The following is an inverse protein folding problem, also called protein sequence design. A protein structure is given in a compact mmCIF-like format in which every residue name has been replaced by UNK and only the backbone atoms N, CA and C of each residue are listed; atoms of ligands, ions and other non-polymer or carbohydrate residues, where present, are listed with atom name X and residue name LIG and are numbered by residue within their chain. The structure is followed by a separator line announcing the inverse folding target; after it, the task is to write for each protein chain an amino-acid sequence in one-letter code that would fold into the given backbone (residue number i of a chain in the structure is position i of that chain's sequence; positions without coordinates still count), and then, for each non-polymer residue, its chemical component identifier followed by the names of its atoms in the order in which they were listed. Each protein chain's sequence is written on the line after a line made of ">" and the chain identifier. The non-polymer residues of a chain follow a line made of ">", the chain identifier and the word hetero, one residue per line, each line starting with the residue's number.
data_IF_906071541331
#
_entry.id   IF_906071541331
#
_cell.length_a   1.000
_cell.length_b   1.000
_cell.length_c   1.000
_cell.angle_alpha   90.00
_cell.angle_beta   90.00
_cell.angle_gamma   90.00
#
_symmetry.space_group_name_H-M   'P 1'
#
loop_
_entity.id
_entity.type
_entity.pdbx_description
1 polymer ?
#
# COMPACT_ATOMS: atom_id res chain seq x y z
N UNK A 1 24.20 18.99 11.93
CA UNK A 1 23.82 18.27 10.58
C UNK A 1 22.34 19.06 9.73
N UNK A 2 22.15 19.74 8.62
CA UNK A 2 21.12 20.22 8.05
C UNK A 2 20.02 19.03 8.32
N UNK A 3 18.56 19.98 9.04
CA UNK A 3 18.07 18.68 8.72
C UNK A 3 17.05 18.11 7.35
N UNK A 4 16.87 17.02 7.09
CA UNK A 4 16.38 16.34 5.93
C UNK A 4 15.45 17.41 5.57
N UNK A 5 14.94 17.51 4.36
CA UNK A 5 13.45 17.98 3.60
C UNK A 5 12.52 17.13 3.72
N UNK A 6 11.80 16.54 4.10
CA UNK A 6 11.03 15.32 4.02
C UNK A 6 9.46 16.11 3.34
N UNK A 7 9.30 15.99 1.77
CA UNK A 7 7.85 15.73 1.20
C UNK A 7 6.91 14.82 1.83
N UNK A 8 6.21 15.23 2.57
CA UNK A 8 4.65 14.29 3.23
C UNK A 8 3.48 14.69 2.05
N UNK A 9 3.38 13.43 1.09
CA UNK A 9 2.66 13.43 0.30
C UNK A 9 0.99 12.67 0.46
N UNK A 10 0.16 13.51 0.03
CA UNK A 10 -1.51 12.72 0.65
C UNK A 10 -2.58 13.18 0.32
N UNK A 11 -3.43 12.99 0.80
CA UNK A 11 -4.54 12.96 -0.27
C UNK A 11 -5.14 12.05 -1.66
N UNK A 12 -5.11 12.64 -2.77
CA UNK A 12 -5.09 12.39 -3.96
C UNK A 12 -6.99 11.80 -4.31
N UNK A 13 -6.58 11.53 -5.82
CA UNK A 13 -8.05 10.95 -6.11
C UNK A 13 -8.23 9.38 -5.48
N UNK A 14 -8.93 8.88 -4.48
CA UNK A 14 -8.84 7.73 -3.76
C UNK A 14 -10.54 8.17 -2.84
N UNK A 15 -11.11 7.09 -2.90
CA UNK A 15 -12.11 6.47 -1.69
C UNK A 15 -11.57 6.86 -0.06
N UNK A 16 -10.26 6.72 -0.35
CA UNK A 16 -9.37 7.01 1.14
C UNK A 16 -8.74 7.91 1.51
N UNK A 17 -9.34 9.17 0.45
CA UNK A 17 -8.66 10.28 0.75
C UNK A 17 -8.38 11.21 2.08
N UNK A 18 -9.48 11.13 3.30
CA UNK A 18 -9.75 11.42 4.13
C UNK A 18 -8.51 10.63 5.48
N UNK A 19 -8.77 9.07 5.23
CA UNK A 19 -7.73 8.32 6.00
C UNK A 19 -6.34 8.93 5.44
N UNK A 20 -6.11 8.92 4.55
CA UNK A 20 -4.69 9.87 3.68
C UNK A 20 -4.39 11.09 5.36
N UNK A 21 -5.47 12.20 4.67
CA UNK A 21 -5.36 13.48 5.55
C UNK A 21 -4.69 12.98 7.04
N UNK A 22 -5.21 12.11 7.68
CA UNK A 22 -5.49 11.71 9.01
C UNK A 22 -3.92 10.97 9.38
N UNK A 23 -3.58 10.33 8.46
CA UNK A 23 -2.35 9.54 8.51
C UNK A 23 -1.22 10.36 8.50
N UNK A 24 -1.28 11.47 7.33
CA UNK A 24 0.12 12.64 6.94
C UNK A 24 0.26 13.02 8.59
N UNK A 25 -1.14 13.32 9.37
CA UNK A 25 -1.28 14.71 9.89
C UNK A 25 -0.23 13.73 11.25
N UNK A 26 -0.47 12.78 11.67
CA UNK A 26 -0.12 11.49 12.69
C UNK A 26 1.55 11.80 12.28
N UNK A 27 2.16 11.41 10.90
CA UNK A 27 3.20 11.28 10.66
C UNK A 27 4.10 12.36 11.04
N UNK A 28 3.58 13.70 10.00
CA UNK A 28 4.62 15.08 10.38
C UNK A 28 4.24 15.35 12.12
N UNK A 29 3.28 15.15 12.82
CA UNK A 29 3.39 15.28 14.31
C UNK A 29 4.29 14.31 14.95
N UNK A 30 4.85 12.92 14.20
CA UNK A 30 5.25 12.56 15.37
C UNK A 30 7.32 12.72 14.63
N UNK A 31 7.56 13.08 13.38
CA UNK A 31 9.00 13.38 12.90
C UNK A 31 9.64 14.79 13.71
N UNK A 32 10.79 13.97 14.60
CA UNK A 32 12.20 14.62 15.21
C UNK A 32 11.87 15.96 14.44
N UNK A 33 11.52 17.37 14.98
CA UNK A 33 11.89 18.52 14.45
C UNK A 33 13.39 18.82 14.26
N UNK A 34 14.42 17.87 15.17
CA UNK A 34 15.55 17.86 15.21
C UNK A 34 16.38 17.83 14.00
N UNK A 35 15.89 16.71 13.02
CA UNK A 35 16.31 15.82 12.25
C UNK A 35 15.11 16.14 11.20
N UNK A 36 14.27 16.19 10.79
CA UNK A 36 13.45 16.88 10.14
C UNK A 36 12.54 17.81 9.71
N UNK A 37 12.53 18.59 8.61
CA UNK A 37 11.38 19.11 8.06
C UNK A 37 10.45 18.95 6.88
N UNK A 38 9.19 19.05 7.62
CA UNK A 38 8.09 17.75 7.09
C UNK A 38 7.52 19.30 5.86
N UNK A 39 7.62 18.74 4.76
CA UNK A 39 6.96 19.90 3.81
C UNK A 39 5.46 19.09 3.39
N UNK A 40 4.38 19.27 3.80
CA UNK A 40 3.24 18.77 3.53
C UNK A 40 2.89 18.72 1.68
N UNK A 41 2.32 18.03 1.31
CA UNK A 41 2.26 18.14 -0.22
C UNK A 41 0.72 17.73 -0.20
N UNK A 42 -0.43 18.10 -0.32
CA UNK A 42 -1.19 17.71 -0.63
C UNK A 42 -1.43 17.63 -2.18
N UNK A 43 -2.45 16.53 -2.72
CA UNK A 43 -3.09 16.10 -3.74
C UNK A 43 -4.82 16.54 -3.29
N UNK A 44 -5.27 17.53 -3.95
CA UNK A 44 -6.62 17.77 -3.92
C UNK A 44 -7.36 15.85 -4.51
N UNK A 45 -8.89 16.36 -4.67
CA UNK A 45 -9.67 15.51 -5.34
C UNK A 45 -9.69 15.76 -7.06
N UNK A 46 -9.15 16.23 -7.38
CA UNK A 46 -8.53 16.14 -8.72
C UNK A 46 -7.55 15.94 -8.94
N UNK A 47 -6.73 15.90 -8.43
CA UNK A 47 -5.50 14.95 -8.33
C UNK A 47 -4.60 16.39 -8.64
N UNK A 48 -4.72 17.28 -7.92
CA UNK A 48 -3.80 18.97 -8.35
C UNK A 48 -2.69 18.42 -6.97
N UNK A 49 -1.78 19.03 -6.91
CA UNK A 49 -0.73 19.17 -6.20
C UNK A 49 -0.77 20.09 -5.57
N UNK A 50 -0.77 20.65 -3.90
CA UNK A 50 -0.81 21.83 -3.32
C UNK A 50 0.51 21.89 -2.48
N UNK A 51 1.08 22.74 -2.15
CA UNK A 51 2.15 23.46 -1.25
C UNK A 51 1.82 24.18 -0.82
N UNK A 52 1.75 23.95 1.01
CA UNK A 52 1.59 25.72 2.10
C UNK A 52 2.60 25.79 3.18
N UNK A 53 2.05 26.91 3.86
CA UNK A 53 3.02 27.27 4.73
C UNK A 53 2.60 26.10 5.92
N UNK A 54 1.44 25.39 5.71
CA UNK A 54 1.42 24.14 7.46
C UNK A 54 0.41 23.10 6.56
N UNK A 55 0.38 22.32 7.31
CA UNK A 55 -0.66 21.46 7.25
C UNK A 55 -2.29 21.58 7.34
N UNK A 56 -2.70 22.26 8.44
CA UNK A 56 -3.90 22.94 8.73
C UNK A 56 -4.69 23.37 7.41
N UNK A 57 -3.72 24.75 6.94
CA UNK A 57 -4.00 25.27 5.84
C UNK A 57 -4.10 24.94 4.86
N UNK A 58 -3.63 23.82 4.67
CA UNK A 58 -3.67 22.89 2.87
C UNK A 58 -5.08 22.35 2.80
N UNK A 59 -5.45 21.78 3.96
CA UNK A 59 -7.11 20.69 4.32
C UNK A 59 -8.24 21.66 4.37
N UNK A 60 -7.94 22.82 4.41
CA UNK A 60 -9.38 23.50 4.67
C UNK A 60 -10.09 24.22 3.42
N UNK A 61 -11.38 24.33 3.31
CA UNK A 61 -12.04 25.14 2.02
C UNK A 61 -11.38 26.06 1.21
N UNK A 62 -10.88 26.80 2.00
CA UNK A 62 -9.87 28.39 1.88
C UNK A 62 -8.41 28.45 1.92
N UNK A 63 -7.78 26.97 0.98
CA UNK A 63 -7.02 26.09 1.28
C UNK A 63 -5.70 27.27 0.52
N UNK A 64 -4.83 28.21 1.38
CA UNK A 64 -3.99 29.25 0.42
C UNK A 64 -3.19 28.38 -0.18
N UNK A 65 -2.91 27.68 -0.71
CA UNK A 65 -1.76 26.24 -0.82
C UNK A 65 -1.49 27.41 -2.12
N UNK A 66 0.05 26.79 -3.07
CA UNK A 66 0.39 27.14 -4.70
C UNK A 66 0.58 25.88 -5.05
N UNK A 67 -0.25 25.78 -6.30
CA UNK A 67 -0.27 24.18 -7.09
C UNK A 67 1.13 24.33 -7.64
N UNK A 68 1.67 23.06 -7.47
CA UNK A 68 3.38 22.75 -7.70
C UNK A 68 3.24 21.56 -8.85
N UNK A 69 4.07 20.69 -9.24
CA UNK A 69 4.39 19.63 -9.91
C UNK A 69 5.70 19.03 -9.45
N UNK A 70 5.77 18.04 -9.20
CA UNK A 70 7.68 17.24 -9.60
C UNK A 70 7.81 16.90 -10.52
N UNK A 71 9.03 17.88 -11.48
CA UNK A 71 8.95 17.42 -12.78
C UNK A 71 10.11 16.30 -12.72
N UNK A 72 9.57 15.16 -13.75
CA UNK A 72 10.47 13.78 -13.96
C UNK A 72 11.44 14.08 -14.29
N UNK A 73 12.50 14.91 -13.61
CA UNK A 73 14.05 15.25 -14.41
C UNK A 73 14.74 14.87 -12.94
N UNK A 74 15.66 13.76 -12.83
CA UNK A 74 16.02 13.24 -12.27
C UNK A 74 17.67 14.23 -11.69
N UNK A 75 17.53 16.09 -12.33
CA UNK A 75 18.30 16.61 -11.99
C UNK A 75 18.08 17.75 -11.24
N UNK A 76 16.76 17.52 -10.68
CA UNK A 76 15.55 18.66 -9.82
C UNK A 76 14.68 17.97 -8.88
N UNK A 77 15.39 17.88 -7.65
CA UNK A 77 14.54 17.56 -6.49
C UNK A 77 13.36 18.82 -6.04
N UNK A 78 13.13 20.01 -6.87
CA UNK A 78 12.40 21.29 -6.28
C UNK A 78 11.25 20.90 -6.99
N UNK A 79 10.01 21.22 -6.47
CA UNK A 79 8.69 21.63 -6.78
C UNK A 79 8.48 22.88 -7.51
N UNK A 80 8.08 23.00 -8.87
CA UNK A 80 7.88 23.72 -9.61
C UNK A 80 6.69 24.11 -9.33
N UNK A 81 6.47 25.32 -9.34
CA UNK A 81 5.01 26.43 -9.09
C UNK A 81 4.26 25.90 -10.34
N UNK A 82 2.82 25.52 -10.62
CA UNK A 82 2.28 25.59 -11.94
C UNK A 82 1.52 27.20 -11.83
N UNK A 83 2.42 27.83 -12.63
CA UNK A 83 1.12 28.95 -13.06
C UNK A 83 0.87 29.53 -14.36
N UNK A 84 0.06 29.81 -14.67
CA UNK A 84 -0.63 30.14 -15.93
C UNK A 84 0.23 31.96 -16.59
N UNK A 85 1.03 31.10 -16.73
CA UNK A 85 1.97 33.09 -17.34
C UNK A 85 3.54 32.81 -17.59
N UNK A 86 3.86 33.60 -18.68
CA UNK A 86 5.13 33.29 -18.77
C UNK A 86 5.76 34.06 -17.59
N UNK A 87 6.86 33.41 -17.44
CA UNK A 87 7.91 33.52 -16.53
C UNK A 87 8.44 32.05 -15.71
N UNK A 88 9.45 31.89 -15.52
CA UNK A 88 9.96 30.62 -14.91
C UNK A 88 9.85 31.09 -12.89
N UNK A 89 8.75 30.88 -12.37
CA UNK A 89 8.83 31.20 -11.14
C UNK A 89 9.88 30.70 -10.35
N UNK A 90 10.25 30.98 -9.56
CA UNK A 90 11.21 30.48 -8.63
C UNK A 90 10.88 29.17 -7.79
N UNK A 91 11.84 28.05 -8.02
CA UNK A 91 11.80 26.56 -7.74
C UNK A 91 11.43 26.81 -6.28
N UNK A 92 11.06 25.77 -5.53
CA UNK A 92 10.96 25.70 -3.77
C UNK A 92 12.38 24.94 -3.95
N UNK A 93 12.65 25.24 -2.43
CA UNK A 93 13.68 24.54 -2.41
C UNK A 93 13.84 22.96 -2.48
N UNK A 94 14.85 22.11 -2.45
CA UNK A 94 15.06 20.64 -2.79
C UNK A 94 14.52 19.87 -1.83
N UNK A 95 13.87 19.05 -2.31
CA UNK A 95 13.63 17.62 -1.18
C UNK A 95 14.66 16.96 -1.23
N UNK A 96 14.69 16.40 0.13
CA UNK A 96 15.55 15.15 -0.04
C UNK A 96 14.71 14.05 -0.08
N UNK A 97 13.50 13.71 0.65
CA UNK A 97 12.93 12.35 0.70
C UNK A 97 11.43 12.30 0.66
N UNK A 98 10.79 11.88 -0.14
CA UNK A 98 9.24 11.73 -0.57
C UNK A 98 8.53 10.46 0.39
N UNK A 99 7.53 10.75 1.61
CA UNK A 99 6.88 9.84 2.19
C UNK A 99 5.62 10.05 1.90
N UNK A 100 5.20 9.13 0.67
CA UNK A 100 3.95 8.78 0.26
C UNK A 100 3.10 8.16 1.23
N UNK A 101 2.02 9.10 1.79
CA UNK A 101 0.79 8.65 2.28
C UNK A 101 -0.40 8.39 1.79
N UNK A 102 -0.57 7.82 0.86
CA UNK A 102 -1.54 7.52 0.06
C UNK A 102 -2.26 6.18 0.30
N UNK A 103 -3.51 6.07 0.18
CA UNK A 103 -4.53 4.57 0.35
C UNK A 103 -5.13 4.34 -0.65
N UNK A 104 -4.95 2.80 -1.53
CA UNK A 104 -5.45 2.53 -3.07
C UNK A 104 -5.27 3.29 -4.05
N UNK A 105 -5.76 3.22 -5.27
CA UNK A 105 -5.54 3.94 -6.47
C UNK A 105 -5.04 5.10 -6.61
N UNK A 106 -3.33 5.19 -7.46
CA UNK A 106 -2.73 6.31 -7.50
C UNK A 106 -1.60 6.58 -6.90
N UNK A 107 -1.77 5.49 -5.32
CA UNK A 107 -1.03 5.73 -4.45
C UNK A 107 -0.26 4.60 -4.17
N UNK A 108 -1.14 3.27 -3.98
CA UNK A 108 -0.29 1.68 -3.93
C UNK A 108 0.17 1.37 -5.11
N UNK A 109 -0.76 1.69 -6.16
CA UNK A 109 -0.40 1.14 -8.00
C UNK A 109 0.63 0.95 -8.65
N UNK A 110 1.68 1.66 -7.89
CA UNK A 110 2.93 1.92 -8.99
C UNK A 110 2.85 3.17 -9.55
N UNK A 111 1.89 4.48 -9.89
CA UNK A 111 1.90 5.24 -10.61
C UNK A 111 2.27 6.48 -10.08
N UNK A 112 2.09 6.98 -8.55
CA UNK A 112 3.34 7.89 -7.84
C UNK A 112 4.74 7.70 -7.66
N UNK A 113 4.67 5.95 -7.18
CA UNK A 113 6.03 5.74 -7.54
C UNK A 113 6.96 6.20 -8.61
N UNK A 114 6.08 5.70 -9.61
CA UNK A 114 6.85 5.97 -11.56
C UNK A 114 6.98 7.01 -11.56
N UNK A 115 6.30 8.35 -10.89
CA UNK A 115 6.75 9.88 -11.17
C UNK A 115 8.49 10.18 -10.24
N UNK A 116 8.06 9.23 -8.76
CA UNK A 116 9.08 9.47 -8.14
C UNK A 116 10.65 8.66 -8.64
N UNK A 117 10.30 7.68 -9.34
CA UNK A 117 11.56 7.21 -9.99
C UNK A 117 11.86 8.02 -11.02
N UNK A 118 11.14 8.79 -11.71
CA UNK A 118 11.41 9.37 -12.94
C UNK A 118 12.10 10.94 -12.31
N UNK A 119 11.67 11.45 -11.18
CA UNK A 119 12.31 12.42 -10.56
C UNK A 119 13.51 12.07 -9.72
N UNK A 120 14.50 10.86 -9.58
CA UNK A 120 15.34 10.23 -9.33
C UNK A 120 15.50 10.82 -7.75
N UNK A 121 14.04 10.64 -7.10
CA UNK A 121 14.65 11.40 -5.47
C UNK A 121 13.93 10.00 -4.65
N UNK A 122 14.72 9.88 -3.38
CA UNK A 122 14.43 8.80 -2.36
C UNK A 122 13.05 8.78 -1.77
N UNK A 123 12.25 8.00 -1.64
CA UNK A 123 10.64 7.61 -1.63
C UNK A 123 10.32 6.39 -0.47
N UNK A 124 10.02 6.67 0.80
CA UNK A 124 9.32 5.73 1.35
C UNK A 124 8.57 4.90 1.02
N UNK A 125 8.52 3.28 1.35
CA UNK A 125 7.73 2.07 0.88
C UNK A 125 8.14 1.53 -0.29
N UNK A 126 7.26 0.98 -0.57
CA UNK A 126 7.37 -0.30 -1.99
C UNK A 126 7.99 0.96 -3.27
N UNK A 127 8.71 -0.06 -4.39
CA UNK A 127 8.92 0.66 -5.84
C UNK A 127 8.18 0.24 -6.73
N UNK A 128 7.80 0.27 -7.44
CA UNK A 128 6.95 0.81 -8.67
C UNK A 128 6.62 -1.03 -8.65
N UNK A 129 7.48 -1.99 -8.76
CA UNK A 129 6.80 -3.83 -8.74
C UNK A 129 6.13 -3.94 -7.90
N UNK A 130 6.96 -3.30 -6.38
CA UNK A 130 6.36 -4.27 -5.10
C UNK A 130 4.63 -3.75 -4.94
N UNK A 131 4.16 -2.28 -5.44
CA UNK A 131 3.38 -1.40 -5.67
C UNK A 131 1.87 -2.12 -6.17
N UNK A 132 2.21 -2.11 -7.48
CA UNK A 132 1.08 -2.48 -8.22
C UNK A 132 1.25 -3.92 -8.51
N UNK A 133 2.39 -5.15 -7.72
CA UNK A 133 1.76 -6.65 -7.73
C UNK A 133 0.83 -6.54 -5.97
N UNK A 134 1.37 -5.51 -5.14
CA UNK A 134 0.36 -5.58 -3.62
C UNK A 134 -1.10 -5.07 -3.80
N UNK A 135 -1.45 -4.26 -4.76
CA UNK A 135 -2.57 -3.54 -4.82
C UNK A 135 -3.28 -4.41 -5.70
N UNK A 136 -2.49 -5.16 -6.59
CA UNK A 136 -3.53 -6.44 -7.77
C UNK A 136 -3.68 -7.53 -7.01
N UNK A 137 -4.76 -7.74 -6.44
CA UNK A 137 -5.47 -9.40 -5.23
C UNK A 137 -5.03 -10.38 -6.83
N UNK A 138 -5.09 -10.21 -7.66
CA UNK A 138 -5.30 -11.56 -8.58
C UNK A 138 -3.41 -11.93 -8.83
N UNK A 139 -2.42 -10.26 -9.25
CA UNK A 139 -1.50 -10.69 -9.28
C UNK A 139 -0.56 -11.13 -8.19
N UNK A 140 -0.58 -10.70 -7.09
CA UNK A 140 -0.38 -10.62 -5.51
C UNK A 140 -0.33 -11.76 -5.44
N UNK A 141 -1.76 -12.59 -5.56
CA UNK A 141 -2.11 -14.07 -5.33
C UNK A 141 -1.16 -15.01 -6.15
N UNK A 142 -1.08 -14.89 -7.35
CA UNK A 142 -0.03 -15.03 -8.50
C UNK A 142 1.20 -15.68 -8.00
N UNK A 143 1.82 -14.15 -7.41
CA UNK A 143 3.21 -14.03 -6.93
C UNK A 143 3.10 -14.77 -5.50
N UNK A 144 2.01 -15.15 -4.77
CA UNK A 144 2.64 -15.67 -3.37
C UNK A 144 2.33 -17.41 -3.56
N UNK A 145 1.31 -17.43 -4.70
CA UNK A 145 1.06 -19.32 -5.36
C UNK A 145 2.73 -19.68 -5.84
N UNK A 146 3.33 -18.79 -6.26
CA UNK A 146 4.15 -18.98 -7.37
C UNK A 146 5.66 -19.31 -6.03
N UNK A 147 5.60 -18.17 -4.86
CA UNK A 147 6.39 -19.05 -3.86
C UNK A 147 5.83 -19.98 -2.95
N UNK A 148 4.61 -20.83 -2.80
CA UNK A 148 4.40 -21.72 -2.15
C UNK A 148 4.12 -20.83 -0.93
N UNK A 149 3.48 -19.96 -0.97
CA UNK A 149 2.67 -19.55 0.21
C UNK A 149 1.55 -20.06 0.16
N UNK A 150 0.67 -20.28 1.32
CA UNK A 150 -0.88 -20.89 1.20
C UNK A 150 -1.93 -19.89 1.42
N UNK A 151 -2.57 -19.95 0.15
CA UNK A 151 -3.63 -18.42 -0.01
C UNK A 151 -4.76 -19.22 -0.15
N UNK A 152 -5.60 -18.13 -0.15
CA UNK A 152 -7.32 -18.01 0.16
C UNK A 152 -7.50 -18.34 -1.51
N UNK A 153 -8.21 -19.91 -1.64
CA UNK A 153 -8.76 -20.86 -3.27
C UNK A 153 -9.53 -19.23 -3.82
N UNK A 154 -9.10 -19.55 -4.77
CA UNK A 154 -9.70 -17.98 -5.54
C UNK A 154 -9.81 -18.10 -7.52
N UNK A 155 -10.76 -17.77 -8.10
CA UNK A 155 -10.91 -17.62 -9.47
C UNK A 155 -11.10 -16.07 -9.97
N UNK A 156 -9.98 -15.87 -10.80
CA UNK A 156 -9.93 -14.51 -11.29
C UNK A 156 -11.15 -14.55 -12.60
N UNK A 157 -11.81 -13.61 -13.03
CA UNK A 157 -11.74 -13.38 -14.29
C UNK A 157 -11.60 -11.72 -14.85
N UNK A 158 -12.00 -11.26 -16.01
CA UNK A 158 -12.16 -10.16 -16.66
C UNK A 158 -13.34 -9.62 -16.77
N UNK A 159 -13.78 -8.51 -16.28
CA UNK A 159 -15.35 -7.89 -17.12
C UNK A 159 -15.82 -8.37 -18.09
N UNK A 160 -15.18 -8.54 -19.55
CA UNK A 160 -15.05 -8.75 -20.54
C UNK A 160 -15.77 -10.13 -20.68
N UNK A 161 -14.66 -10.94 -20.04
CA UNK A 161 -15.59 -12.41 -19.66
C UNK A 161 -16.40 -12.91 -19.28
N UNK A 162 -16.58 -12.26 -18.68
CA UNK A 162 -17.91 -12.68 -17.00
C UNK A 162 -19.21 -11.88 -17.99
N UNK A 163 -19.22 -10.90 -18.76
CA UNK A 163 -20.34 -10.26 -19.49
C UNK A 163 -20.24 -11.56 -21.03
N UNK A 164 -19.11 -11.69 -21.48
CA UNK A 164 -19.32 -13.23 -22.50
C UNK A 164 -20.48 -14.08 -22.09
N UNK A 165 -19.97 -14.61 -20.84
CA UNK A 165 -20.83 -16.11 -20.37
C UNK A 165 -20.92 -15.92 -19.15
N UNK A 166 -21.73 -15.37 -18.12
CA UNK A 166 -22.44 -15.23 -17.04
C UNK A 166 -22.28 -16.24 -16.75
N UNK A 167 -23.70 -17.29 -17.25
CA UNK A 167 -23.74 -18.91 -16.32
C UNK A 167 -22.51 -19.32 -16.48
N UNK A 168 -21.66 -19.97 -17.13
CA UNK A 168 -20.35 -20.51 -17.01
C UNK A 168 -19.57 -20.14 -16.48
N UNK A 169 -19.33 -19.21 -15.42
CA UNK A 169 -18.48 -18.57 -14.53
C UNK A 169 -19.29 -18.59 -13.44
N UNK A 170 -20.39 -18.46 -13.25
CA UNK A 170 -21.04 -19.01 -12.52
C UNK A 170 -21.08 -20.35 -11.73
N UNK A 171 -21.64 -20.97 -12.70
CA UNK A 171 -21.32 -22.21 -12.71
C UNK A 171 -20.04 -23.08 -11.90
N UNK A 172 -18.70 -22.35 -12.46
CA UNK A 172 -17.59 -22.55 -12.27
C UNK A 172 -17.17 -22.20 -10.52
N UNK A 173 -17.48 -21.08 -10.32
CA UNK A 173 -17.34 -20.76 -8.89
C UNK A 173 -18.31 -21.66 -8.00
N UNK A 174 -19.29 -22.46 -8.48
CA UNK A 174 -20.41 -23.18 -7.53
C UNK A 174 -19.25 -24.26 -7.57
N UNK A 175 -18.98 -25.08 -8.20
CA UNK A 175 -18.01 -25.79 -8.46
C UNK A 175 -16.72 -26.32 -7.74
N UNK A 176 -16.11 -25.23 -8.14
CA UNK A 176 -14.40 -25.22 -7.39
C UNK A 176 -14.52 -24.81 -6.11
N UNK A 177 -15.40 -23.61 -5.77
CA UNK A 177 -15.54 -22.77 -4.45
C UNK A 177 -16.58 -22.82 -3.53
N UNK A 178 -17.98 -23.29 -4.15
CA UNK A 178 -19.00 -23.01 -3.19
C UNK A 178 -19.19 -21.94 -2.63
N UNK A 179 -20.39 -21.92 -1.87
CA UNK A 179 -20.91 -20.85 -0.88
C UNK A 179 -20.53 -21.32 0.69
N UNK A 180 -20.79 -20.34 1.45
CA UNK A 180 -20.41 -18.83 1.17
C UNK A 180 -19.01 -18.59 0.28
N UNK A 181 -19.31 -17.78 -0.43
CA UNK A 181 -17.74 -16.75 -0.95
C UNK A 181 -17.58 -15.20 -1.17
N UNK A 182 -16.96 -14.60 -1.16
CA UNK A 182 -16.75 -13.24 -1.75
C UNK A 182 -16.61 -13.04 -2.96
N UNK A 183 -17.10 -11.87 -3.74
CA UNK A 183 -16.87 -11.14 -5.50
C UNK A 183 -16.05 -10.00 -4.24
N UNK A 184 -14.98 -9.45 -5.46
CA UNK A 184 -14.11 -8.43 -5.09
C UNK A 184 -13.55 -8.07 -6.53
N UNK A 185 -13.27 -6.88 -6.52
CA UNK A 185 -12.20 -6.37 -7.76
C UNK A 185 -10.80 -6.68 -7.53
N UNK A 186 -10.04 -6.58 -8.26
CA UNK A 186 -8.48 -6.51 -8.12
C UNK A 186 -8.01 -5.74 -6.98
N UNK A 187 -7.82 -3.99 -7.99
CA UNK A 187 -7.73 -2.92 -7.36
C UNK A 187 -8.69 -2.57 -6.24
N UNK A 188 -8.59 -3.22 -5.18
CA UNK A 188 -9.49 -2.58 -4.57
C UNK A 188 -8.81 -2.87 -2.71
N UNK A 189 -9.09 -1.51 -2.25
CA UNK A 189 -8.48 -0.73 -0.77
C UNK A 189 -9.53 -1.51 0.11
N UNK A 190 -9.35 -1.19 1.21
CA UNK A 190 -10.23 -0.83 2.38
C UNK A 190 -11.48 -1.73 2.74
N UNK A 191 -11.78 -2.95 1.71
CA UNK A 191 -13.13 -3.76 1.50
C UNK A 191 -13.99 -2.88 0.43
N UNK A 192 -14.14 -2.06 -0.03
CA UNK A 192 -14.79 -1.20 -0.69
C UNK A 192 -15.27 -2.47 -1.80
N UNK A 193 -16.76 -2.62 -2.19
CA UNK A 193 -17.23 -3.10 -3.57
C UNK A 193 -16.93 -4.91 -2.99
N UNK A 194 -16.28 -5.26 -1.93
CA UNK A 194 -16.18 -6.66 -1.70
C UNK A 194 -17.90 -7.08 -0.97
N UNK A 195 -18.02 -8.33 -1.76
CA UNK A 195 -19.71 -9.01 -1.30
C UNK A 195 -19.32 -10.53 -0.95
N UNK A 196 -20.05 -10.20 0.25
CA UNK A 196 -20.33 -11.83 0.47
C UNK A 196 -21.23 -12.23 -0.09
N UNK A 197 -21.63 -13.61 -0.65
CA UNK A 197 -22.75 -14.51 -1.27
C UNK A 197 -22.97 -15.61 -0.60
N UNK A 198 -23.71 -16.50 -0.37
CA UNK A 198 -24.78 -16.98 -0.04
C UNK A 198 -25.07 -18.11 -0.72
N UNK A 199 -25.46 -17.31 -1.88
CA UNK A 199 -26.32 -18.07 -3.19
C UNK A 199 -25.99 -17.44 -4.13
N UNK A 200 -26.56 -17.99 -5.61
CA UNK A 200 -26.01 -17.50 -7.01
C UNK A 200 -26.84 -16.17 -6.62
N UNK A 201 -28.14 -15.75 -6.49
CA UNK A 201 -28.38 -14.29 -6.86
C UNK A 201 -27.55 -13.00 -6.03
N UNK A 202 -27.00 -13.43 -4.59
CA UNK A 202 -26.07 -12.79 -3.95
C UNK A 202 -24.78 -12.61 -5.13
N UNK A 203 -24.54 -13.76 -5.53
CA UNK A 203 -23.00 -13.65 -6.40
C UNK A 203 -23.38 -13.07 -7.66
N UNK A 204 -24.32 -12.74 -8.30
CA UNK A 204 -24.50 -12.28 -9.26
C UNK A 204 -24.65 -10.63 -9.00
N UNK A 205 -25.27 -10.35 -8.02
CA UNK A 205 -25.55 -8.82 -7.77
C UNK A 205 -23.65 -8.53 -7.00
N UNK A 206 -23.18 -8.69 -6.17
CA UNK A 206 -22.15 -8.89 -6.05
C UNK A 206 -20.42 -8.76 -7.52
N UNK A 207 -20.69 -9.33 -8.30
CA UNK A 207 -20.07 -9.49 -9.58
C UNK A 207 -20.20 -8.62 -10.14
N UNK A 208 -21.74 -7.79 -10.74
CA UNK A 208 -22.08 -6.81 -11.14
C UNK A 208 -21.75 -5.34 -10.55
N UNK A 209 -21.73 -5.57 -8.90
CA UNK A 209 -20.80 -4.14 -8.30
C UNK A 209 -19.54 -4.45 -8.29
N UNK A 210 -18.72 -5.79 -8.55
CA UNK A 210 -17.29 -5.37 -8.38
C UNK A 210 -17.14 -4.72 -9.91
N UNK A 211 -17.77 -5.95 -11.33
CA UNK A 211 -17.44 -5.11 -12.19
C UNK A 211 -17.88 -3.20 -12.55
N UNK A 212 -18.56 -2.70 -11.76
CA UNK A 212 -18.46 -1.27 -11.98
C UNK A 212 -17.56 -0.52 -11.57
N UNK A 213 -16.48 -1.02 -10.69
CA UNK A 213 -15.27 -1.10 -10.13
C UNK A 213 -14.29 -0.75 -11.24
N UNK A 214 -13.77 -2.09 -11.11
CA UNK A 214 -12.50 -2.64 -12.14
C UNK A 214 -13.12 -3.31 -13.36
N UNK A 215 -12.26 -3.53 -14.28
CA UNK A 215 -12.18 -4.29 -15.85
C UNK A 215 -11.21 -6.32 -14.83
N UNK A 216 -11.19 -6.04 -13.82
CA UNK A 216 -10.56 -7.59 -13.38
C UNK A 216 -11.29 -7.66 -11.77
N UNK A 217 -11.99 -8.91 -11.80
CA UNK A 217 -12.57 -9.36 -10.85
C UNK A 217 -12.46 -10.94 -10.63
N UNK A 218 -12.60 -11.17 -9.15
CA UNK A 218 -11.85 -12.51 -8.82
C UNK A 218 -13.07 -12.79 -7.28
N UNK A 219 -13.52 -14.16 -6.91
CA UNK A 219 -14.23 -14.80 -6.30
C UNK A 219 -13.38 -15.64 -5.64
N UNK A 220 -13.53 -15.31 -4.54
CA UNK A 220 -12.98 -15.89 -3.35
C UNK A 220 -13.90 -16.58 -2.62
N UNK A 221 -12.95 -17.92 -1.60
CA UNK A 221 -13.86 -18.99 -1.03
C UNK A 221 -14.09 -18.04 0.18
N UNK A 222 -14.88 -18.32 1.24
CA UNK A 222 -15.29 -17.61 2.25
C UNK A 222 -13.98 -18.73 3.73
N UNK A 223 -13.84 -18.07 4.61
CA UNK A 223 -13.10 -18.84 5.45
C UNK A 223 -13.35 -18.65 6.40
N UNK A 224 -14.03 -19.29 7.58
CA UNK A 224 -13.87 -19.14 8.97
C UNK A 224 -12.73 -19.19 9.77
N UNK A 225 -12.33 -17.71 9.88
CA UNK A 225 -11.22 -17.47 10.87
C UNK A 225 -10.88 -16.50 12.11
N UNK A 226 -9.63 -16.35 12.64
CA UNK A 226 -9.68 -14.89 13.17
C UNK A 226 -8.71 -14.71 12.24
N UNK A 227 -8.73 -13.34 12.05
CA UNK A 227 -8.23 -12.16 11.48
C UNK A 227 -6.61 -12.04 12.15
N UNK A 228 -5.35 -12.25 11.49
CA UNK A 228 -4.25 -12.00 11.62
C UNK A 228 -3.57 -11.22 11.00
N UNK A 229 -2.70 -10.10 11.63
CA UNK A 229 -2.20 -8.93 10.70
C UNK A 229 -0.13 -9.34 11.44
N UNK A 230 0.74 -8.68 10.37
CA UNK A 230 1.74 -8.26 10.80
C UNK A 230 2.36 -7.30 9.96
N UNK A 231 3.07 -6.57 11.13
CA UNK A 231 3.98 -5.36 10.26
C UNK A 231 5.33 -5.84 9.36
N UNK A 232 5.63 -5.70 8.57
CA UNK A 232 6.91 -5.73 7.80
C UNK A 232 8.25 -4.87 7.57
N UNK A 233 8.91 -4.54 7.65
CA UNK A 233 9.71 -3.05 8.01
C UNK A 233 11.20 -3.98 7.26
N UNK A 234 12.39 -3.18 6.45
CA UNK A 234 13.09 -3.40 5.91
C UNK A 234 13.22 -3.26 4.47
N UNK A 235 14.44 -3.47 4.11
CA UNK A 235 14.62 -3.51 2.19
C UNK A 235 15.04 -5.37 2.11
N UNK A 236 15.97 -5.67 1.89
CA UNK A 236 16.59 -6.94 1.24
C UNK A 236 16.48 -7.51 2.55
N UNK A 237 16.88 -7.42 4.32
CA UNK A 237 16.43 -8.08 5.41
C UNK A 237 15.31 -7.69 5.98
N UNK A 238 14.17 -7.55 5.63
CA UNK A 238 12.61 -7.13 6.30
C UNK A 238 12.75 -8.24 7.30
N UNK A 239 12.02 -7.66 8.68
CA UNK A 239 12.00 -7.88 10.15
C UNK A 239 10.11 -7.86 9.94
N UNK A 240 9.60 -9.14 10.69
CA UNK A 240 8.43 -8.95 11.08
C UNK A 240 8.56 -8.28 12.61
N UNK A 241 7.28 -8.05 12.70
CA UNK A 241 6.54 -7.53 14.16
C UNK A 241 6.10 -8.55 14.66
N UNK A 242 5.48 -8.25 16.24
CA UNK A 242 4.92 -9.69 16.81
C UNK A 242 3.28 -9.72 15.97
N UNK A 243 2.46 -10.07 15.93
CA UNK A 243 1.73 -10.93 15.31
C UNK A 243 0.09 -10.11 16.22
N UNK A 244 -0.89 -9.30 15.36
CA UNK A 244 -1.97 -8.68 16.24
C UNK A 244 -2.99 -9.92 15.40
N UNK A 245 -4.19 -9.80 16.22
CA UNK A 245 -5.52 -10.06 16.01
C UNK A 245 -6.43 -9.17 15.91
N UNK A 246 -7.22 -8.80 14.59
CA UNK A 246 -8.27 -7.73 14.59
C UNK A 246 -9.12 -8.91 15.26
N UNK A 247 -10.16 -8.46 15.94
CA UNK A 247 -11.65 -9.07 16.44
C UNK A 247 -12.91 -7.82 16.01
N UNK A 248 -13.44 -8.29 14.64
CA UNK A 248 -14.62 -7.47 14.18
C UNK A 248 -15.57 -7.24 14.69
N UNK A 249 -16.22 -6.21 15.16
CA UNK A 249 -17.09 -6.29 15.78
C UNK A 249 -18.65 -6.85 15.08
N UNK A 250 -18.44 -7.19 13.85
CA UNK A 250 -19.83 -7.79 12.62
C UNK A 250 -19.20 -8.64 12.28
N UNK A 251 -19.91 -9.56 11.27
CA UNK A 251 -19.97 -10.29 10.74
C UNK A 251 -18.32 -10.64 9.43
N UNK A 252 -18.24 -9.40 9.25
CA UNK A 252 -17.51 -8.84 8.24
C UNK A 252 -17.31 -7.36 8.75
N UNK A 253 -15.24 -7.35 8.47
CA UNK A 253 -14.53 -6.06 8.58
C UNK A 253 -14.58 -5.87 7.45
N UNK A 254 -15.37 -4.77 7.55
CA UNK A 254 -15.54 -3.80 6.01
C UNK A 254 -14.88 -1.79 6.19
N UNK A 255 -15.25 -1.09 5.19
CA UNK A 255 -14.64 0.20 6.00
C UNK A 255 -15.12 0.82 7.10
N UNK A 256 -16.51 0.70 7.44
CA UNK A 256 -17.18 0.79 8.53
C UNK A 256 -16.52 0.27 9.63
N UNK A 257 -16.47 -0.58 9.60
CA UNK A 257 -15.77 -1.38 10.91
C UNK A 257 -14.10 -1.04 11.14
N UNK A 258 -13.31 -1.11 9.83
CA UNK A 258 -12.07 0.03 9.90
C UNK A 258 -11.93 1.01 10.78
N UNK A 259 -12.61 2.01 10.17
CA UNK A 259 -12.32 3.61 10.32
C UNK A 259 -13.13 4.30 11.63
N UNK A 260 -14.73 3.90 11.01
CA UNK A 260 -16.00 4.49 11.64
C UNK A 260 -16.53 3.78 13.06
N UNK A 261 -16.19 2.39 13.03
CA UNK A 261 -16.81 1.31 14.35
C UNK A 261 -15.68 1.32 15.34
N UNK A 262 -16.49 1.87 16.86
CA UNK A 262 -15.20 1.62 18.27
C UNK A 262 -15.26 0.33 18.55
N UNK A 263 -16.34 -0.75 17.91
CA UNK A 263 -16.83 -2.12 18.42
C UNK A 263 -15.36 -3.11 18.25
N UNK A 264 -14.78 -2.68 17.10
CA UNK A 264 -13.60 -3.78 16.30
C UNK A 264 -12.53 -3.64 17.56
N UNK A 265 -11.60 -4.46 18.38
CA UNK A 265 -10.68 -5.10 19.24
C UNK A 265 -9.74 -5.20 18.48
N UNK A 266 -8.59 -4.74 19.12
CA UNK A 266 -7.36 -4.76 18.34
C UNK A 266 -6.69 -5.75 19.59
N UNK A 267 -6.45 -7.32 19.41
CA UNK A 267 -5.15 -7.79 20.38
C UNK A 267 -4.33 -7.90 20.11
N UNK A 268 -3.01 -7.36 20.87
CA UNK A 268 -1.39 -7.01 20.27
C UNK A 268 -1.03 -7.49 21.68
N UNK A 269 0.05 -8.49 21.64
CA UNK A 269 0.24 -9.74 20.70
C UNK A 269 -1.36 -10.76 20.87
N UNK A 270 -1.22 -11.09 19.39
CA UNK A 270 -2.36 -11.68 19.04
C UNK A 270 -2.53 -13.44 20.46
N UNK A 271 -3.14 -13.68 21.11
CA UNK A 271 -3.57 -14.87 22.14
C UNK A 271 -3.20 -16.12 21.08
N UNK A 272 -2.23 -16.43 20.90
CA UNK A 272 -1.90 -17.76 19.63
C UNK A 272 -1.32 -18.19 20.28
N UNK A 273 -0.50 -19.23 19.75
CA UNK A 273 0.56 -20.39 20.34
C UNK A 273 1.86 -19.59 19.85
N UNK A 274 3.21 -19.54 20.67
CA UNK A 274 4.32 -19.07 20.10
C UNK A 274 4.80 -19.83 18.95
N UNK A 275 4.78 -20.89 18.57
CA UNK A 275 5.15 -22.13 17.32
C UNK A 275 4.20 -21.16 16.13
N UNK A 276 2.62 -21.20 16.58
CA UNK A 276 2.25 -20.37 15.40
C UNK A 276 2.34 -18.65 14.76
N UNK A 277 2.81 -17.66 16.32
CA UNK A 277 3.58 -16.49 16.02
C UNK A 277 4.62 -16.59 15.15
N UNK A 278 5.30 -17.38 15.35
CA UNK A 278 7.01 -17.37 14.60
C UNK A 278 6.18 -18.00 12.80
N UNK A 279 5.83 -19.00 13.08
CA UNK A 279 5.18 -19.31 11.48
C UNK A 279 4.58 -18.03 10.09
N UNK A 280 3.61 -17.58 11.47
CA UNK A 280 2.51 -16.42 10.48
C UNK A 280 3.58 -15.32 10.31
N UNK A 281 4.77 -14.75 11.36
CA UNK A 281 5.71 -13.72 10.98
C UNK A 281 6.59 -14.28 9.79
N UNK A 282 7.38 -16.00 10.05
CA UNK A 282 7.69 -16.48 8.48
C UNK A 282 7.14 -16.01 7.10
N UNK A 283 6.04 -16.55 7.32
CA UNK A 283 5.03 -16.36 6.12
C UNK A 283 4.98 -15.21 5.85
N UNK A 284 4.71 -13.86 6.37
CA UNK A 284 4.61 -12.45 6.11
C UNK A 284 6.19 -11.90 5.78
N UNK A 285 7.24 -12.43 6.41
CA UNK A 285 8.69 -12.13 5.42
C UNK A 285 8.77 -12.76 4.20
N UNK A 286 8.13 -13.42 3.64
CA UNK A 286 8.35 -14.51 2.48
C UNK A 286 6.80 -13.67 1.42
N UNK A 287 6.12 -13.25 2.34
CA UNK A 287 5.16 -12.84 1.29
C UNK A 287 5.48 -11.29 0.65
N UNK A 288 6.14 -10.56 1.92
CA UNK A 288 6.89 -9.02 1.71
C UNK A 288 8.06 -9.55 0.01
N UNK A 289 8.91 -10.17 0.51
CA UNK A 289 9.86 -10.61 -0.50
C UNK A 289 9.38 -11.06 -2.13
N UNK A 290 8.04 -12.06 -2.14
CA UNK A 290 7.39 -12.66 -2.90
C UNK A 290 7.08 -11.45 -3.96
N UNK A 291 6.87 -10.24 -3.41
CA UNK A 291 6.22 -9.28 -4.47
C UNK A 291 7.13 -8.08 -4.50
N UNK A 292 8.40 -8.30 -4.12
CA UNK A 292 9.31 -7.36 -3.97
C UNK A 292 9.15 -5.66 -3.35
N UNK A 293 8.51 -5.89 -2.41
CA UNK A 293 8.38 -4.74 -1.59
C UNK A 293 9.18 -4.62 -0.98
N UNK A 294 9.38 -3.21 -0.33
CA UNK A 294 10.65 -2.33 -0.02
C UNK A 294 9.88 -1.60 0.99
N UNK A 295 10.66 -1.19 2.30
CA UNK A 295 10.49 -0.36 3.42
C UNK A 295 9.30 -0.84 4.41
N UNK A 296 7.93 -0.69 4.03
CA UNK A 296 7.24 -1.43 4.82
C UNK A 296 6.40 -2.13 4.01
N UNK A 297 5.29 -3.17 5.02
CA UNK A 297 3.90 -3.91 4.13
C UNK A 297 3.62 -4.09 5.59
N UNK A 298 2.03 -4.25 5.89
CA UNK A 298 1.03 -5.24 6.71
C UNK A 298 0.69 -6.02 5.83
N UNK A 299 0.87 -7.48 6.27
CA UNK A 299 0.52 -8.76 5.47
C UNK A 299 -0.94 -9.31 6.45
N UNK A 300 -1.75 -9.56 6.00
CA UNK A 300 -3.05 -9.90 6.57
C UNK A 300 -3.26 -11.50 6.19
N UNK A 301 -3.66 -12.47 7.03
CA UNK A 301 -3.76 -13.95 7.70
C UNK A 301 -5.12 -14.37 7.96
N UNK A 302 -5.74 -15.32 7.52
CA UNK A 302 -6.73 -16.44 8.24
C UNK A 302 -6.29 -17.22 9.17
N UNK A 303 -6.29 -17.17 10.23
CA UNK A 303 -6.53 -18.60 11.04
C UNK A 303 -7.36 -19.42 11.22
N UNK A 304 -7.68 -20.21 9.81
CA UNK A 304 -8.80 -20.80 10.29
C UNK A 304 -9.42 -21.86 11.61
N UNK A 305 -10.70 -21.61 12.14
CA UNK A 305 -11.23 -21.81 13.27
C UNK A 305 -10.57 -23.30 13.45
N UNK A 306 -11.13 -23.72 12.64
CA UNK A 306 -11.61 -25.37 13.00
C UNK A 306 -10.11 -26.31 12.63
N UNK A 307 -8.98 -25.92 11.67
CA UNK A 307 -8.02 -26.67 11.48
C UNK A 307 -6.48 -26.23 12.16
N UNK A 308 -6.45 -24.63 12.38
CA UNK A 308 -5.76 -23.84 12.46
C UNK A 308 -4.47 -23.41 12.15
N UNK A 309 -4.82 -24.13 10.54
CA UNK A 309 -4.52 -23.87 9.08
C UNK A 309 -3.99 -22.06 9.07
N UNK A 310 -3.27 -21.60 8.53
CA UNK A 310 -2.94 -20.08 8.05
C UNK A 310 -2.73 -20.06 6.85
N UNK A 311 -3.65 -18.81 6.55
CA UNK A 311 -3.69 -19.24 4.88
C UNK A 311 -3.25 -17.53 4.92
N UNK A 312 -2.44 -16.79 4.02
CA UNK A 312 -2.80 -15.87 3.15
C UNK A 312 -3.71 -15.30 2.89
N UNK A 313 -3.85 -13.67 3.58
CA UNK A 313 -5.23 -12.87 2.80
C UNK A 313 -4.75 -12.26 1.54
N UNK A 314 -4.01 -11.14 2.03
CA UNK A 314 -3.43 -9.70 1.11
C UNK A 314 -2.50 -9.37 1.85
N UNK A 315 -1.72 -8.35 1.28
CA UNK A 315 -0.68 -7.58 1.96
C UNK A 315 -0.76 -5.91 1.51
N UNK A 316 -0.59 -5.20 2.36
CA UNK A 316 -0.56 -3.38 2.30
C UNK A 316 0.45 -3.01 2.35
N UNK A 317 1.08 -2.28 1.15
CA UNK A 317 2.37 -1.62 0.77
C UNK A 317 2.34 -0.47 1.24
N UNK A 318 0.92 0.54 1.67
CA UNK A 318 0.77 1.54 2.46
C UNK A 318 -0.38 1.48 3.32
N UNK A 319 0.37 1.13 4.77
CA UNK A 319 -0.81 0.33 5.36
C UNK A 319 -0.97 2.13 6.56
N UNK A 320 -2.64 1.53 7.13
CA UNK A 320 -2.99 3.00 8.04
C UNK A 320 -1.73 3.82 8.42
N UNK A 321 -1.31 4.33 9.12
CA UNK A 321 -0.58 5.30 9.18
C UNK A 321 -0.95 6.06 10.75
N UNK A 322 -2.34 5.76 11.02
CA UNK A 322 -2.58 7.30 12.39
C UNK A 322 -2.08 6.29 13.66
N UNK A 323 -2.48 6.80 14.47
CA UNK A 323 -1.60 6.08 16.07
C UNK A 323 -2.70 5.13 16.46
N UNK A 324 -3.68 5.17 16.57
CA UNK A 324 -4.76 3.69 16.46
C UNK A 324 -4.38 2.73 15.60
N UNK A 325 -3.79 2.77 13.98
CA UNK A 325 -3.59 1.78 13.18
C UNK A 325 -2.98 0.52 13.58
N UNK A 326 -3.06 -0.47 12.90
CA UNK A 326 -2.47 -1.85 13.42
C UNK A 326 -0.90 -1.71 13.03
N UNK A 327 -0.32 -1.23 12.18
CA UNK A 327 0.72 -0.99 11.27
C UNK A 327 1.69 -0.52 12.55
N UNK A 328 1.34 0.65 13.29
CA UNK A 328 2.80 1.63 13.94
C UNK A 328 2.47 0.54 15.32
N UNK A 329 1.23 0.37 16.01
CA UNK A 329 0.87 -0.16 17.11
C UNK A 329 1.80 -2.20 17.35
N UNK A 330 1.59 -2.78 16.06
CA UNK A 330 2.09 -3.57 16.28
C UNK A 330 3.63 -3.83 16.40
N UNK A 331 4.42 -2.45 15.66
CA UNK A 331 5.82 -2.42 15.68
C UNK A 331 5.75 -1.59 17.46
N UNK A 332 5.45 -0.77 17.73
CA UNK A 332 5.11 -0.25 18.95
C UNK A 332 5.15 -1.34 20.31
N UNK A 333 4.59 -2.44 19.90
CA UNK A 333 4.24 -3.69 20.74
C UNK A 333 5.40 -4.65 20.31
N UNK A 334 6.72 -4.20 19.14
CA UNK A 334 7.81 -5.34 19.08
C UNK A 334 8.55 -4.06 19.62
N UNK A 335 8.88 -3.03 20.63
CA UNK A 335 9.69 -2.07 21.05
C UNK A 335 10.59 -0.51 19.99
N UNK A 336 9.79 -0.77 19.10
CA UNK A 336 10.17 0.38 18.05
C UNK A 336 8.97 1.24 18.22
N UNK A 337 9.11 2.49 19.04
CA UNK A 337 8.53 3.56 18.94
C UNK A 337 7.94 4.05 17.89
N UNK A 338 6.46 4.94 17.80
CA UNK A 338 6.14 5.50 16.34
C UNK A 338 7.20 6.30 16.02
N UNK A 339 7.86 7.44 16.49
CA UNK A 339 8.68 8.19 15.91
C UNK A 339 9.94 7.78 15.36
N UNK A 340 10.74 6.64 16.30
CA UNK A 340 11.44 5.53 15.49
C UNK A 340 11.70 5.04 14.48
N UNK A 341 9.98 4.35 14.34
CA UNK A 341 9.37 4.01 12.94
C UNK A 341 9.48 4.75 12.10
N UNK A 342 8.88 5.71 11.60
CA UNK A 342 8.94 6.57 10.88
C UNK A 342 10.54 6.81 10.54
N UNK A 343 11.47 7.70 11.59
CA UNK A 343 12.98 7.56 11.31
C UNK A 343 13.73 6.76 10.31
N UNK A 344 13.30 5.45 11.05
CA UNK A 344 13.30 3.84 9.99
C UNK A 344 13.14 3.71 8.87
N UNK A 345 12.29 4.34 8.47
CA UNK A 345 11.50 4.26 7.21
C UNK A 345 12.15 5.59 6.07
N UNK A 346 12.48 6.43 6.78
CA UNK A 346 13.13 7.42 6.04
C UNK A 346 14.66 7.37 5.61
N UNK A 347 15.24 6.16 6.91
CA UNK A 347 16.27 5.71 6.65
C UNK A 347 16.36 4.43 5.54
N UNK A 348 15.52 3.87 5.32
CA UNK A 348 15.55 2.77 4.46
C UNK A 348 15.34 2.93 3.20
N UNK A 349 14.30 4.08 2.85
CA UNK A 349 14.38 4.88 1.92
C UNK A 349 15.42 5.38 1.36
N UNK A 350 16.16 5.90 2.19
CA UNK A 350 17.83 6.39 1.49
C UNK A 350 18.47 5.62 1.13
N UNK A 351 18.71 4.32 2.10
CA UNK A 351 19.18 2.87 1.85
C UNK A 351 18.90 2.42 0.29
N UNK A 352 17.75 2.06 0.12
CA UNK A 352 16.88 1.94 -1.09
C UNK A 352 17.86 2.37 -2.29
N UNK A 353 17.86 3.99 -2.36
CA UNK A 353 18.27 5.08 -3.28
C UNK A 353 19.44 4.73 -3.60
N UNK A 354 20.05 4.54 -2.45
CA UNK A 354 21.83 4.49 -2.75
C UNK A 354 22.42 3.24 -3.22
N UNK A 355 21.77 2.50 -3.32
CA UNK A 355 21.83 0.85 -3.88
C UNK A 355 21.54 1.36 -5.14
N UNK A 356 20.24 1.78 -5.14
CA UNK A 356 20.25 1.39 -6.95
C UNK A 356 21.41 2.53 -7.71
N UNK A 357 21.34 3.84 -7.25
CA UNK A 357 22.28 4.72 -7.92
C UNK A 357 23.87 3.93 -7.86
N UNK A 358 23.88 2.90 -7.53
CA UNK A 358 25.27 2.04 -7.88
C UNK A 358 25.07 1.27 -8.89
N UNK A 359 23.70 1.45 -9.71
CA UNK A 359 23.78 0.27 -10.74
C UNK A 359 23.96 1.68 -12.35
N UNK A 360 24.47 0.81 -12.99
CA UNK A 360 25.01 1.47 -14.36
C UNK A 360 23.76 1.66 -15.20
N UNK A 361 23.88 3.11 -15.96
CA UNK A 361 22.30 3.54 -16.18
C UNK A 361 23.09 3.81 -18.04
N UNK A 362 24.11 3.79 -18.07
CA UNK A 362 24.91 4.35 -19.22
C UNK A 362 26.21 2.86 -19.57
N UNK A 363 25.78 2.39 -21.05
CA UNK A 363 27.42 1.69 -21.93
C UNK A 363 28.49 2.40 -22.09
N UNK A 364 29.56 2.63 -21.71
CA UNK A 364 31.03 2.93 -22.25
C UNK A 364 30.73 2.74 -23.69
N UNK A 365 30.78 3.60 -24.96
CA UNK A 365 30.55 3.27 -26.23
C UNK A 365 31.79 2.59 -26.49
N UNK A 366 32.94 3.43 -26.50
CA UNK A 366 33.84 2.63 -26.39
C UNK A 366 34.28 1.11 -26.34
N UNK A 367 33.07 0.24 -25.66
CA UNK A 367 33.46 -1.35 -25.72
C UNK A 367 32.92 -1.30 -27.06
N UNK A 368 31.74 -1.15 -27.58
CA UNK A 368 31.09 -1.60 -28.83
C UNK A 368 31.48 -1.10 -30.08
N UNK A 369 32.61 -0.31 -30.12
CA UNK A 369 33.61 -0.33 -30.93
C UNK A 369 35.09 -1.18 -31.11
N UNK A 370 35.21 -2.32 -30.10
CA UNK A 370 36.40 -3.33 -29.97
C UNK A 370 35.48 -4.44 -31.13
N UNK A 371 34.77 -4.75 -31.33
CA UNK A 371 33.85 -5.35 -32.03
C UNK A 371 34.11 -5.50 -33.82
N UNK A 372 34.52 -4.39 -34.52
CA UNK A 372 34.39 -4.04 -36.05
C UNK A 372 35.62 -4.12 -35.81
N UNK A 373 36.84 -4.54 -35.83
CA UNK A 373 38.22 -4.56 -36.41
C UNK A 373 38.67 -6.08 -36.06
N UNK A 374 37.59 -7.38 -36.25
CA UNK A 374 38.08 -8.65 -36.30
C UNK A 374 37.57 -9.38 -37.72
#
# INVERSE_FOLDING_TARGET
>A
MSRLRIGVLFGGRSTEHEVSILSAQSIIGAMDPQRFEPVPLYIDKNGRWLVGASFTRLVGEDAPGKYVYLPPDPTQHSLVPAQDGIGQPPSLPPLDVIFPVFHGLNGEDGTIQGVLELANIPYVGAGVLGSALGLDKIYMKRAFAAAGLPIVDYLPITRRQYEQDPPAFIALVEERLGYPCFSKFANSGSSVGTTKAHNRSELVAGLRLAASFDRKLLVERAVEARELEVSVLGNDEPQASVVGEVVPAHEFYDYDAKYLDEGSRLLIPAPIDAGVAEEVRTLAVRAFQAVDVAGMARVDFFMQRTTGHILLNELNTIPGFTRISMYPKLWEASGLSYPSLIERLVELAIERFNDKQRSQTAIDTRLLDRGTDA
#
